data_IF_491852962795
#
_entry.id   IF_491852962795
#
_cell.length_a   1.000
_cell.length_b   1.000
_cell.length_c   1.000
_cell.angle_alpha   90.00
_cell.angle_beta   90.00
_cell.angle_gamma   90.00
#
_symmetry.space_group_name_H-M   'P 1'
#
loop_
_entity.id
_entity.type
_entity.pdbx_description
1 polymer ?
#
# COMPACT_ATOMS: atom_id res chain seq x y z
N UNK A 1 -6.63 26.98 12.08
CA UNK A 1 -7.18 26.12 11.23
C UNK A 1 -6.41 25.55 10.27
N UNK A 2 -6.02 24.80 9.44
CA UNK A 2 -5.20 24.44 9.01
C UNK A 2 -4.39 23.02 9.36
N UNK A 3 -5.21 21.93 8.59
CA UNK A 3 -4.55 20.56 8.18
C UNK A 3 -3.83 21.00 7.34
N UNK A 4 -2.62 21.07 7.18
CA UNK A 4 -1.77 20.73 6.10
C UNK A 4 -1.89 19.02 6.45
N UNK A 5 -3.00 18.93 5.21
CA UNK A 5 -2.44 17.60 4.84
C UNK A 5 -1.10 17.16 4.50
N UNK A 6 -0.62 16.01 5.09
CA UNK A 6 0.79 15.78 4.72
C UNK A 6 0.72 14.46 3.71
N UNK A 7 1.76 13.95 3.52
CA UNK A 7 1.67 13.38 2.20
C UNK A 7 1.51 11.99 2.46
N UNK A 8 1.72 11.92 3.63
CA UNK A 8 1.19 10.32 4.58
C UNK A 8 -0.87 10.24 4.49
N UNK A 9 -1.21 11.62 4.94
CA UNK A 9 -2.91 11.58 4.70
C UNK A 9 -3.26 11.60 3.26
N UNK A 10 -2.65 12.35 2.04
CA UNK A 10 -3.24 12.04 1.36
C UNK A 10 -2.66 10.55 0.49
N UNK A 11 -1.81 9.81 0.69
CA UNK A 11 -1.72 8.07 0.19
C UNK A 11 -2.80 7.96 1.20
N UNK A 12 -2.90 7.72 2.38
CA UNK A 12 -3.80 6.76 3.14
C UNK A 12 -5.54 6.80 2.34
N UNK A 13 -5.58 8.54 2.18
CA UNK A 13 -6.83 8.75 1.80
C UNK A 13 -6.91 8.23 0.12
N UNK A 14 -6.23 8.21 -0.47
CA UNK A 14 -6.01 7.62 -1.91
C UNK A 14 -6.20 6.35 -1.69
N UNK A 15 -5.72 4.97 -1.04
CA UNK A 15 -5.89 3.95 -0.81
C UNK A 15 -7.34 3.80 -0.07
N UNK A 16 -7.60 4.33 0.86
CA UNK A 16 -9.15 4.13 1.48
C UNK A 16 -10.42 3.87 0.71
N UNK A 17 -9.91 4.38 -0.49
CA UNK A 17 -11.26 4.03 -1.72
C UNK A 17 -11.11 2.78 -2.14
N UNK A 18 -12.16 1.93 -2.01
CA UNK A 18 -12.59 0.29 -2.40
C UNK A 18 -12.53 0.21 -4.08
N UNK A 19 -13.07 1.03 -4.73
CA UNK A 19 -13.03 1.01 -5.90
C UNK A 19 -11.61 1.10 -6.34
N UNK A 20 -10.92 2.05 -6.28
CA UNK A 20 -9.69 2.14 -6.57
C UNK A 20 -8.52 0.64 -6.54
N UNK A 21 -8.73 0.32 -4.87
CA UNK A 21 -7.93 -1.12 -4.82
C UNK A 21 -8.80 -1.98 -5.63
N UNK A 22 -9.73 -2.12 -6.16
CA UNK A 22 -10.64 -3.06 -6.78
C UNK A 22 -9.64 -3.30 -8.25
N UNK A 23 -9.82 -1.62 -8.56
CA UNK A 23 -9.41 -1.62 -10.24
C UNK A 23 -7.71 -1.77 -9.91
N UNK A 24 -6.90 -1.41 -8.74
CA UNK A 24 -5.60 -1.53 -8.80
C UNK A 24 -5.07 -3.12 -9.33
N UNK A 25 -6.13 -4.35 -8.39
CA UNK A 25 -6.01 -5.42 -8.40
C UNK A 25 -6.61 -5.97 -10.11
N UNK A 26 -7.62 -5.36 -10.64
CA UNK A 26 -7.66 -6.21 -12.45
C UNK A 26 -6.65 -5.31 -13.36
N UNK A 27 -5.75 -4.42 -12.40
CA UNK A 27 -5.04 -4.02 -13.49
C UNK A 27 -3.73 -4.67 -13.02
N UNK A 28 -3.61 -5.54 -12.46
CA UNK A 28 -2.66 -6.64 -11.68
C UNK A 28 -1.45 -5.65 -11.29
N UNK A 29 -1.52 -4.40 -10.30
CA UNK A 29 -1.29 -4.16 -9.28
C UNK A 29 -1.39 -4.53 -8.16
N UNK A 30 -1.78 -5.76 -7.59
CA UNK A 30 -2.18 -6.22 -7.01
C UNK A 30 -1.38 -7.45 -6.41
N UNK A 31 -0.98 -7.86 -5.07
CA UNK A 31 -0.28 -9.03 -5.14
C UNK A 31 -0.82 -9.87 -3.45
N UNK A 32 -0.99 -10.51 -3.29
CA UNK A 32 -0.99 -11.37 -2.29
C UNK A 32 -0.58 -12.83 -1.57
N UNK A 33 -0.11 -12.82 -0.51
CA UNK A 33 0.74 -14.18 0.23
C UNK A 33 -0.39 -14.44 1.10
N UNK A 34 -0.71 -15.71 1.74
CA UNK A 34 -1.30 -16.39 2.61
C UNK A 34 -0.22 -17.16 3.83
N UNK A 35 0.11 -16.99 4.52
CA UNK A 35 0.95 -18.41 5.86
C UNK A 35 0.00 -18.36 6.64
N UNK A 36 -0.03 -20.07 6.89
CA UNK A 36 -0.85 -20.43 7.87
C UNK A 36 0.07 -21.81 8.58
N UNK A 37 0.31 -21.21 10.12
CA UNK A 37 1.31 -21.44 10.94
C UNK A 37 0.35 -21.87 12.55
N UNK A 38 0.66 -23.05 12.70
CA UNK A 38 0.56 -23.11 14.71
C UNK A 38 -0.87 -22.34 15.02
N UNK A 39 -1.78 -22.40 14.26
CA UNK A 39 -3.43 -21.72 14.75
C UNK A 39 -3.35 -20.32 14.58
N UNK A 40 -2.72 -19.65 13.81
CA UNK A 40 -2.30 -18.73 13.01
C UNK A 40 -2.23 -18.40 12.03
N UNK A 41 -2.95 -17.87 10.95
CA UNK A 41 -3.27 -17.12 9.43
C UNK A 41 -2.86 -16.03 8.94
N UNK A 42 -1.63 -15.57 8.45
CA UNK A 42 -1.46 -14.13 8.01
C UNK A 42 -1.99 -13.96 6.83
N UNK A 43 -1.85 -12.57 6.23
CA UNK A 43 -2.47 -12.74 5.01
C UNK A 43 -1.96 -11.60 4.66
N UNK A 44 -0.58 -11.07 3.86
CA UNK A 44 -0.47 -10.19 3.83
C UNK A 44 -0.82 -9.70 2.18
N UNK A 45 -1.45 -8.36 1.90
CA UNK A 45 -1.66 -7.75 0.52
C UNK A 45 -0.68 -6.44 0.32
N UNK A 46 -0.54 -6.15 -0.56
CA UNK A 46 0.22 -5.64 -1.07
C UNK A 46 -0.53 -4.36 -2.67
N UNK A 47 -1.11 -3.36 -2.93
CA UNK A 47 -1.15 -2.02 -3.47
C UNK A 47 -0.35 -1.44 -4.03
N UNK A 48 0.40 -0.81 -5.39
CA UNK A 48 0.54 -0.01 -6.13
C UNK A 48 0.15 0.73 -7.04
N UNK A 49 0.45 2.29 -7.26
CA UNK A 49 -0.23 2.61 -7.99
C UNK A 49 1.30 3.46 -8.76
N UNK A 50 1.38 3.85 -9.82
CA UNK A 50 2.34 4.34 -10.81
C UNK A 50 0.97 6.04 -11.15
N UNK A 51 0.27 6.11 -10.85
CA UNK A 51 -0.93 7.35 -11.15
C UNK A 51 -0.74 8.47 -9.95
N UNK A 52 0.58 9.05 -9.65
CA UNK A 52 0.70 9.80 -8.99
C UNK A 52 1.03 11.11 -8.84
N UNK A 53 0.35 11.47 -10.20
CA UNK A 53 0.87 13.41 -11.16
C UNK A 53 0.25 13.75 -10.16
N UNK A 54 -0.93 13.89 -9.37
CA UNK A 54 -1.64 14.66 -8.35
C UNK A 54 -0.97 14.74 -7.19
N UNK A 55 -0.42 13.49 -6.34
CA UNK A 55 0.29 13.80 -5.26
C UNK A 55 1.78 14.28 -5.50
N UNK A 56 2.58 14.25 -6.62
CA UNK A 56 3.49 15.42 -6.97
C UNK A 56 3.03 16.76 -7.26
N UNK A 57 1.56 17.19 -7.23
CA UNK A 57 1.47 18.79 -7.57
C UNK A 57 0.85 19.24 -6.05
N UNK A 58 0.59 18.62 -5.72
CA UNK A 58 0.24 18.93 -3.67
C UNK A 58 1.50 19.07 -3.42
N UNK A 59 2.29 17.91 -3.47
CA UNK A 59 3.96 17.50 -2.59
C UNK A 59 4.95 18.33 -3.45
N UNK A 60 5.37 19.26 -4.13
CA UNK A 60 6.64 19.32 -5.47
C UNK A 60 7.65 18.56 -4.87
N UNK A 61 8.18 18.50 -3.78
CA UNK A 61 9.36 18.00 -2.84
C UNK A 61 9.70 16.62 -3.43
N UNK A 62 8.87 15.79 -3.46
CA UNK A 62 8.42 14.07 -4.42
C UNK A 62 8.43 14.27 -5.60
N UNK A 63 8.46 15.62 -6.36
CA UNK A 63 8.01 15.08 -7.92
C UNK A 63 9.28 14.01 -8.45
N UNK A 64 10.40 13.27 -7.82
CA UNK A 64 11.22 12.06 -8.17
C UNK A 64 10.17 10.80 -7.92
N UNK A 65 9.04 10.77 -7.50
CA UNK A 65 8.64 9.88 -7.15
C UNK A 65 8.25 9.14 -8.44
N UNK A 66 8.26 7.59 -8.04
CA UNK A 66 7.72 6.58 -9.78
C UNK A 66 6.06 5.98 -8.91
N UNK A 67 5.57 5.93 -7.71
CA UNK A 67 4.97 5.62 -6.73
C UNK A 67 4.57 5.20 -6.26
N UNK A 68 2.85 5.34 -5.25
CA UNK A 68 2.76 4.84 -4.41
C UNK A 68 2.57 3.35 -3.56
N UNK A 69 2.95 3.09 -2.28
CA UNK A 69 2.40 1.50 -2.18
C UNK A 69 1.60 1.58 -1.06
N UNK A 70 0.88 0.06 -0.54
CA UNK A 70 -0.07 0.30 0.34
C UNK A 70 0.21 -1.34 0.76
N UNK A 71 0.68 -1.65 1.95
CA UNK A 71 0.45 -2.79 2.61
C UNK A 71 -0.75 -3.36 3.38
N UNK A 72 -1.63 -3.89 3.45
CA UNK A 72 -2.49 -4.99 4.52
C UNK A 72 -2.32 -6.08 5.08
N UNK A 73 -1.56 -6.18 6.46
CA UNK A 73 -1.56 -7.15 7.05
C UNK A 73 -2.65 -7.68 7.76
N UNK A 74 -3.26 -9.09 7.50
CA UNK A 74 -4.07 -9.30 8.23
C UNK A 74 -3.56 -10.79 8.65
N UNK A 75 -3.61 -10.72 10.43
CA UNK A 75 -3.43 -11.98 11.26
C UNK A 75 -4.94 -12.21 12.03
N UNK A 76 -5.16 -13.58 11.48
CA UNK A 76 -6.11 -14.17 12.43
C UNK A 76 -5.23 -14.79 13.46
N UNK A 77 -5.17 -15.14 14.88
CA UNK A 77 -4.77 -16.00 15.83
C UNK A 77 -5.90 -16.36 16.65
N UNK A 78 -6.39 -17.94 16.72
CA UNK A 78 -6.91 -18.26 17.51
C UNK A 78 -8.44 -17.63 17.25
N UNK A 79 -8.74 -17.06 16.36
CA UNK A 79 -10.14 -16.35 16.05
C UNK A 79 -10.24 -15.16 16.56
N UNK A 80 -8.87 -14.02 17.20
CA UNK A 80 -8.64 -13.03 17.22
C UNK A 80 -7.90 -12.09 15.61
N UNK A 81 -8.96 -11.87 15.25
CA UNK A 81 -8.22 -10.75 13.97
C UNK A 81 -7.71 -9.03 14.25
N UNK A 82 -6.12 -9.22 13.55
CA UNK A 82 -5.99 -7.68 13.62
C UNK A 82 -5.13 -7.55 11.99
N UNK A 83 -5.58 -5.83 12.12
CA UNK A 83 -5.27 -5.41 10.57
C UNK A 83 -4.40 -4.48 10.88
N UNK A 84 -3.13 -4.37 10.10
CA UNK A 84 -1.97 -3.36 10.28
C UNK A 84 -2.06 -3.01 8.61
N UNK A 85 -2.50 -1.15 8.42
CA UNK A 85 -2.14 -0.73 7.12
C UNK A 85 -0.95 0.23 7.30
N UNK A 86 0.14 -0.18 5.76
CA UNK A 86 1.40 0.69 6.28
C UNK A 86 1.43 1.26 4.64
N UNK A 87 1.78 2.61 4.37
CA UNK A 87 2.10 3.36 3.48
C UNK A 87 3.54 3.53 3.01
N UNK A 88 3.89 3.98 1.66
CA UNK A 88 5.25 3.90 1.15
C UNK A 88 5.12 4.54 -0.20
N UNK A 89 5.82 5.61 -0.41
CA UNK A 89 6.76 6.05 -1.73
C UNK A 89 7.77 5.79 -2.00
N UNK A 90 8.07 5.05 -3.29
CA UNK A 90 9.27 4.48 -3.76
C UNK A 90 9.47 4.90 -4.92
N UNK A 91 10.62 5.19 -6.05
CA UNK A 91 11.42 5.52 -7.28
C UNK A 91 11.95 4.89 -7.97
N UNK A 92 11.88 3.57 -7.98
CA UNK A 92 12.11 2.36 -8.53
C UNK A 92 10.72 2.05 -9.21
N UNK A 93 10.79 0.92 -10.25
CA UNK A 93 9.86 0.94 -10.76
C UNK A 93 8.47 0.28 -10.70
N UNK A 94 7.85 1.13 -10.60
CA UNK A 94 6.36 0.41 -10.11
C UNK A 94 6.08 -1.01 -10.64
N UNK A 95 6.10 -1.84 -9.80
CA UNK A 95 5.50 -3.24 -9.79
C UNK A 95 5.42 -3.69 -8.77
N UNK A 96 4.17 -4.82 -8.51
CA UNK A 96 4.07 -5.14 -6.88
C UNK A 96 4.35 -6.09 -6.43
N UNK A 97 5.51 -6.79 -7.31
CA UNK A 97 6.29 -7.92 -6.77
C UNK A 97 7.45 -7.32 -6.32
N UNK A 98 8.06 -6.44 -7.12
CA UNK A 98 9.36 -5.86 -6.42
C UNK A 98 9.18 -4.99 -5.48
N UNK A 99 7.82 -4.22 -5.60
CA UNK A 99 7.82 -3.77 -4.56
C UNK A 99 7.46 -4.21 -3.05
N UNK A 100 6.60 -5.60 -3.16
CA UNK A 100 6.16 -6.65 -1.91
C UNK A 100 7.50 -6.86 -1.61
N UNK A 101 8.65 -7.58 -2.55
CA UNK A 101 9.93 -8.09 -2.09
C UNK A 101 10.71 -7.04 -1.19
N UNK A 102 10.54 -5.77 -1.47
CA UNK A 102 11.22 -4.53 -1.04
C UNK A 102 11.05 -4.13 0.23
N UNK A 103 9.68 -4.40 0.64
CA UNK A 103 8.84 -3.61 1.92
C UNK A 103 8.63 -4.87 2.80
N UNK A 104 9.05 -5.94 2.65
CA UNK A 104 8.71 -7.55 3.25
C UNK A 104 9.96 -7.58 4.09
N UNK A 105 11.01 -6.80 3.67
CA UNK A 105 12.43 -7.25 4.27
C UNK A 105 13.15 -6.22 4.78
N UNK A 106 12.01 -4.47 5.48
CA UNK A 106 12.38 -3.90 5.89
C UNK A 106 11.85 -3.76 7.26
#
# INVERSE_FOLDING_TARGET
KGNQETLYDDIALYFSDVNLLEELQENAQYYQTVEKSRGQIEVREYWVSSDIKWLCQNHPKWHKLRGIGMTRNTIDKDGQLSQENRYFIFSFKPDVLTFANCVRGH
#
